data_IF_531211468489
#
_entry.id   IF_531211468489
#
_cell.length_a   1.000
_cell.length_b   1.000
_cell.length_c   1.000
_cell.angle_alpha   90.00
_cell.angle_beta   90.00
_cell.angle_gamma   90.00
#
_symmetry.space_group_name_H-M   'P 1'
#
loop_
_entity.id
_entity.type
_entity.pdbx_description
1 polymer ?
#
# COMPACT_ATOMS: atom_id res chain seq x y z
N UNK A 1 8.58 -26.46 -15.21
CA UNK A 1 8.27 -25.53 -13.86
C UNK A 1 8.24 -24.32 -14.28
N UNK A 2 7.11 -23.74 -14.41
CA UNK A 2 6.97 -22.06 -14.86
C UNK A 2 7.32 -21.18 -13.20
N UNK A 3 8.39 -20.31 -13.57
CA UNK A 3 9.25 -19.74 -13.26
C UNK A 3 7.98 -18.50 -12.00
N UNK A 4 8.35 -18.48 -10.86
CA UNK A 4 7.45 -17.45 -10.04
C UNK A 4 8.05 -15.99 -10.42
N UNK A 5 7.62 -15.26 -11.97
CA UNK A 5 8.36 -13.90 -12.29
C UNK A 5 6.54 -13.50 -12.45
N UNK A 6 6.44 -13.47 -10.78
CA UNK A 6 5.04 -12.43 -11.01
C UNK A 6 5.24 -11.15 -10.12
N UNK A 7 6.52 -11.08 -9.90
CA UNK A 7 7.52 -9.76 -8.78
C UNK A 7 8.07 -8.89 -9.62
N UNK A 8 7.55 -8.97 -10.58
CA UNK A 8 8.28 -8.08 -12.17
C UNK A 8 7.72 -6.62 -11.63
N UNK A 9 8.71 -5.73 -11.27
CA UNK A 9 8.87 -4.38 -11.88
C UNK A 9 7.74 -3.84 -11.41
N UNK A 10 6.94 -3.72 -11.33
CA UNK A 10 5.82 -2.54 -10.79
C UNK A 10 6.95 -2.04 -9.90
N UNK A 11 7.12 -0.25 -10.69
CA UNK A 11 7.31 0.55 -9.76
C UNK A 11 6.83 0.79 -8.11
N UNK A 12 7.11 0.22 -7.27
CA UNK A 12 6.26 -0.10 -6.16
C UNK A 12 5.92 1.01 -6.02
N UNK A 13 4.50 1.98 -5.73
CA UNK A 13 3.85 3.02 -5.69
C UNK A 13 3.92 3.38 -4.44
N UNK A 14 4.86 4.63 -4.28
CA UNK A 14 5.25 5.38 -3.31
C UNK A 14 4.31 6.32 -2.94
N UNK A 15 3.41 6.36 -1.49
CA UNK A 15 3.07 7.70 -1.31
C UNK A 15 3.73 8.20 -0.53
N UNK A 16 3.61 9.41 -0.54
CA UNK A 16 4.91 10.72 0.27
C UNK A 16 5.97 9.64 1.05
N UNK A 17 6.57 9.46 0.13
CA UNK A 17 7.80 8.60 0.44
C UNK A 17 7.73 7.41 0.83
N UNK A 18 6.34 6.63 1.29
CA UNK A 18 6.47 5.12 1.80
C UNK A 18 6.03 4.53 0.72
N UNK A 19 6.69 3.49 0.82
CA UNK A 19 6.57 2.10 -0.44
C UNK A 19 5.34 1.36 0.21
N UNK A 20 4.44 1.29 -0.90
CA UNK A 20 3.20 0.64 -0.38
C UNK A 20 3.59 -0.62 -1.09
N UNK A 21 3.37 -1.88 -0.49
CA UNK A 21 3.80 -2.89 -0.82
C UNK A 21 2.38 -3.99 -0.45
N UNK A 22 1.95 -4.72 -1.28
CA UNK A 22 1.02 -6.01 -1.14
C UNK A 22 1.99 -6.91 -0.09
N UNK A 23 1.33 -7.20 1.03
CA UNK A 23 2.01 -8.62 2.20
C UNK A 23 1.17 -9.64 1.05
N UNK A 24 0.42 -10.01 0.35
CA UNK A 24 -0.04 -11.46 -0.03
C UNK A 24 -0.05 -11.28 -1.98
N UNK A 25 0.29 -12.92 -2.22
CA UNK A 25 0.73 -12.59 -3.41
C UNK A 25 -0.68 -12.75 -4.38
N UNK A 26 -0.76 -12.20 -5.34
CA UNK A 26 -1.99 -12.01 -6.31
C UNK A 26 -2.83 -10.59 -6.01
N UNK A 27 -2.20 -9.75 -4.89
CA UNK A 27 -2.69 -8.41 -4.78
C UNK A 27 -2.38 -7.34 -5.78
N UNK A 28 -3.01 -6.83 -6.24
CA UNK A 28 -2.85 -5.38 -7.24
C UNK A 28 -2.70 -3.86 -6.60
N UNK A 29 -2.00 -3.39 -6.53
CA UNK A 29 -1.62 -1.83 -6.12
C UNK A 29 -2.34 -0.96 -7.51
N UNK A 30 -3.20 -0.47 -7.05
CA UNK A 30 -3.32 0.72 -8.44
C UNK A 30 -2.72 2.35 -7.68
N UNK A 31 -2.05 2.99 -8.23
CA UNK A 31 -1.66 4.58 -7.80
C UNK A 31 -3.13 5.02 -8.85
N UNK A 32 -3.22 6.09 -7.47
CA UNK A 32 -4.28 6.87 -7.72
C UNK A 32 -4.02 8.60 -7.35
N UNK A 33 -4.00 9.52 -8.30
CA UNK A 33 -3.47 10.80 -7.82
C UNK A 33 -1.93 10.93 -7.21
N UNK A 34 -2.18 11.44 -6.14
CA UNK A 34 -1.38 11.41 -4.94
C UNK A 34 -0.97 10.03 -3.44
N UNK A 35 -2.09 9.08 -4.19
CA UNK A 35 -2.35 8.03 -3.16
C UNK A 35 -2.27 6.36 -3.87
N UNK A 36 -2.71 5.35 -3.42
CA UNK A 36 -2.34 4.56 -3.94
C UNK A 36 -4.07 3.32 -3.60
N UNK A 37 -4.25 2.57 -3.89
CA UNK A 37 -5.47 1.70 -3.86
C UNK A 37 -4.61 -0.09 -3.94
N UNK A 38 -5.17 -0.82 -2.93
CA UNK A 38 -4.52 -2.41 -3.00
C UNK A 38 -5.69 -3.10 -2.75
N UNK A 39 -5.71 -3.93 -3.65
CA UNK A 39 -7.17 -4.96 -4.13
C UNK A 39 -6.31 -6.14 -3.50
N UNK A 40 -7.27 -7.22 -3.15
CA UNK A 40 -6.49 -8.11 -2.80
C UNK A 40 -7.72 -9.12 -3.28
N UNK A 41 -7.78 -10.61 -3.95
CA UNK A 41 -8.54 -11.34 -4.19
C UNK A 41 -9.33 -12.10 -2.93
N UNK A 42 -10.73 -11.78 -2.84
CA UNK A 42 -10.81 -12.17 -1.59
C UNK A 42 -10.97 -11.27 -0.24
N UNK A 43 -10.26 -10.03 -0.47
CA UNK A 43 -10.55 -9.42 0.84
C UNK A 43 -11.18 -7.79 -0.21
N UNK A 44 -11.49 -6.90 0.85
CA UNK A 44 -11.80 -5.79 0.73
C UNK A 44 -11.04 -4.86 0.32
N UNK A 45 -11.00 -3.97 -0.24
CA UNK A 45 -9.94 -3.18 -1.34
C UNK A 45 -9.61 -1.97 0.04
N UNK A 46 -8.10 -1.93 0.19
CA UNK A 46 -7.66 -0.91 0.94
C UNK A 46 -7.33 -0.08 0.00
N UNK A 47 -7.43 1.47 0.81
CA UNK A 47 -6.98 2.80 0.45
C UNK A 47 -6.01 3.53 0.59
N UNK A 48 -4.40 3.73 0.60
CA UNK A 48 -3.72 4.33 0.77
C UNK A 48 -3.57 5.93 0.39
N UNK A 49 -3.75 7.15 0.75
CA UNK A 49 -4.02 8.30 0.78
C UNK A 49 -2.63 9.33 1.31
N UNK A 50 -1.77 10.34 1.01
CA UNK A 50 -1.77 11.25 1.37
C UNK A 50 -1.79 11.65 2.92
N UNK A 51 -0.61 11.62 3.76
CA UNK A 51 -1.95 12.63 4.92
C UNK A 51 -0.60 13.40 5.50
N UNK A 52 -0.39 14.72 5.83
CA UNK A 52 0.50 15.88 6.50
C UNK A 52 1.59 15.16 5.63
N UNK A 53 3.21 14.53 6.84
CA UNK A 53 4.10 14.08 6.52
C UNK A 53 3.96 12.31 6.21
N UNK A 54 3.14 12.02 6.28
CA UNK A 54 2.75 10.54 6.48
C UNK A 54 1.11 9.58 5.47
N UNK A 55 1.24 9.23 5.59
CA UNK A 55 -0.44 8.41 4.79
C UNK A 55 -1.17 7.72 5.72
N UNK A 56 -2.32 7.70 5.49
CA UNK A 56 -3.85 6.91 5.84
C UNK A 56 -4.16 5.81 4.60
N UNK A 57 -3.85 4.94 5.53
CA UNK A 57 -4.52 3.68 4.97
C UNK A 57 -5.98 3.38 5.01
N UNK A 58 -6.86 2.89 4.26
CA UNK A 58 -8.26 3.13 4.73
C UNK A 58 -8.92 1.94 4.50
N UNK A 59 -9.23 0.78 5.48
CA UNK A 59 -9.91 -0.92 4.66
C UNK A 59 -11.34 -0.73 5.57
N UNK A 60 -12.17 -0.94 3.93
CA UNK A 60 -13.79 -1.22 4.16
C UNK A 60 -14.00 -2.32 5.56
N UNK A 61 -14.88 -1.64 6.79
CA UNK A 61 -14.96 -3.03 7.77
C UNK A 61 -13.54 -2.78 9.14
N UNK A 62 -12.60 -1.64 9.02
CA UNK A 62 -11.34 -1.51 9.60
C UNK A 62 -11.60 -0.05 10.25
N UNK A 63 -10.91 0.11 11.66
CA UNK A 63 -9.91 1.69 11.33
C UNK A 63 -9.28 1.93 10.66
N UNK A 64 -9.07 2.97 10.13
CA UNK A 64 -8.44 3.88 9.52
C UNK A 64 -6.94 3.80 10.47
N UNK A 65 -5.96 3.39 9.64
CA UNK A 65 -4.54 3.48 10.39
C UNK A 65 -3.70 4.64 9.36
N UNK A 66 -3.09 5.11 10.18
CA UNK A 66 -1.90 6.42 9.96
C UNK A 66 -0.83 6.20 10.18
N UNK A 67 0.19 6.65 9.45
CA UNK A 67 1.33 6.10 9.29
C UNK A 67 2.39 6.90 8.77
N UNK A 68 3.44 7.11 9.35
CA UNK A 68 4.38 8.56 9.58
C UNK A 68 5.28 7.69 9.25
N UNK A 69 6.55 8.60 8.41
CA UNK A 69 7.66 7.97 8.63
C UNK A 69 8.30 8.78 9.87
N UNK A 70 9.41 7.64 10.71
CA UNK A 70 10.10 7.77 11.65
C UNK A 70 11.36 7.15 11.27
N UNK A 71 12.38 8.25 11.43
CA UNK A 71 13.72 7.89 11.37
C UNK A 71 14.08 7.09 9.72
N UNK A 72 14.36 6.09 10.02
CA UNK A 72 14.84 5.31 8.75
C UNK A 72 13.43 4.64 8.97
N UNK A 73 12.45 3.93 9.30
CA UNK A 73 10.90 3.19 9.45
C UNK A 73 10.04 4.31 9.26
N UNK A 74 8.90 3.45 9.36
CA UNK A 74 7.38 3.86 9.71
C UNK A 74 6.57 3.36 10.60
N UNK A 75 6.29 4.04 11.57
CA UNK A 75 5.18 4.06 12.77
C UNK A 75 3.81 4.36 12.14
N UNK A 76 3.01 3.12 12.22
CA UNK A 76 1.28 3.12 12.03
C UNK A 76 1.03 3.26 13.45
N UNK A 77 -0.17 4.28 13.31
CA UNK A 77 -1.10 3.98 14.55
C UNK A 77 -2.69 4.35 14.37
#
# INVERSE_FOLDING_TARGET
MPSLAGASDAKRPTVNGLVVTPATPGATVHPFGSGAQVERPGQPTRSVSPFGSGVIVTEPGKRDVVCTPFGKGTTCR
#
